data_IF_680643078876
#
_entry.id   IF_680643078876
#
_cell.length_a   1.000
_cell.length_b   1.000
_cell.length_c   1.000
_cell.angle_alpha   90.00
_cell.angle_beta   90.00
_cell.angle_gamma   90.00
#
_symmetry.space_group_name_H-M   'P 1'
#
loop_
_entity.id
_entity.type
_entity.pdbx_description
1 polymer ?
#
# COMPACT_ATOMS: atom_id res chain seq x y z
N UNK A 1 4.61 20.24 22.33
CA UNK A 1 5.89 20.36 22.16
C UNK A 1 6.54 20.55 20.79
N UNK A 2 7.15 21.52 20.65
CA UNK A 2 7.56 21.75 19.21
C UNK A 2 8.77 22.71 18.98
N UNK A 3 10.16 22.84 18.81
CA UNK A 3 11.03 23.45 18.33
C UNK A 3 11.65 22.98 16.82
N UNK A 4 12.05 24.14 15.99
CA UNK A 4 12.81 24.02 14.76
C UNK A 4 13.77 25.18 14.40
N UNK A 5 14.81 24.44 14.14
CA UNK A 5 15.80 25.70 13.88
C UNK A 5 15.85 25.72 12.35
N UNK A 6 16.83 26.83 11.35
CA UNK A 6 17.26 26.67 10.81
C UNK A 6 18.71 27.84 10.47
N UNK A 7 19.57 27.34 10.00
CA UNK A 7 20.67 28.30 9.57
C UNK A 7 20.92 28.14 7.95
N UNK A 8 21.13 29.12 7.45
CA UNK A 8 21.46 30.29 6.20
C UNK A 8 22.56 30.24 5.92
N UNK A 9 23.50 29.25 5.76
CA UNK A 9 24.57 29.23 5.66
C UNK A 9 25.08 29.98 4.53
N UNK A 10 23.94 30.24 3.07
CA UNK A 10 25.24 31.01 2.20
C UNK A 10 24.73 32.25 2.36
N UNK A 11 24.09 32.97 3.56
CA UNK A 11 24.66 34.68 4.08
C UNK A 11 26.02 34.66 4.80
N UNK A 12 26.59 33.64 4.91
CA UNK A 12 27.91 33.92 5.78
C UNK A 12 28.92 34.31 4.89
N UNK A 13 29.65 34.99 5.60
CA UNK A 13 30.50 35.62 4.84
C UNK A 13 31.45 34.85 3.71
N UNK A 14 31.76 33.79 4.77
CA UNK A 14 32.72 32.87 3.96
C UNK A 14 32.08 31.83 2.91
N UNK A 15 30.87 31.91 2.59
CA UNK A 15 29.99 31.25 1.08
C UNK A 15 30.16 32.03 0.49
N UNK A 16 29.61 33.45 1.18
CA UNK A 16 29.59 34.75 -0.26
C UNK A 16 30.38 34.62 -0.99
N UNK A 17 31.65 34.01 -1.13
CA UNK A 17 32.33 33.82 -2.31
C UNK A 17 31.73 32.84 -3.81
N UNK A 18 30.91 31.92 -3.50
CA UNK A 18 30.53 30.91 -4.11
C UNK A 18 29.96 31.14 -5.17
N UNK A 19 29.91 32.10 -5.86
CA UNK A 19 28.48 32.91 -6.88
C UNK A 19 27.95 31.75 -7.55
N UNK A 20 27.63 30.68 -7.56
CA UNK A 20 26.88 29.33 -8.07
C UNK A 20 25.22 29.17 -7.06
N UNK A 21 25.82 29.53 -5.83
CA UNK A 21 24.77 29.10 -4.74
C UNK A 21 24.17 30.44 -4.43
N UNK A 22 22.66 30.12 -5.08
CA UNK A 22 21.88 31.41 -4.81
C UNK A 22 21.17 31.65 -2.94
N UNK A 23 21.34 30.28 -2.55
CA UNK A 23 20.29 29.57 -1.62
C UNK A 23 21.27 28.46 -0.66
N UNK A 24 21.47 28.41 0.39
CA UNK A 24 21.93 27.51 1.09
C UNK A 24 21.41 27.28 2.48
N UNK A 25 20.27 26.49 3.02
CA UNK A 25 19.81 26.79 4.13
C UNK A 25 19.38 24.90 4.80
N UNK A 26 19.90 24.92 5.87
CA UNK A 26 19.98 23.69 6.95
C UNK A 26 18.77 23.54 8.13
N UNK A 27 17.60 23.11 8.14
CA UNK A 27 16.79 22.55 8.84
C UNK A 27 17.05 21.75 9.98
N UNK A 28 16.80 21.94 11.20
CA UNK A 28 16.25 20.37 11.79
C UNK A 28 15.16 21.07 12.83
N UNK A 29 13.86 20.16 12.80
CA UNK A 29 12.83 20.36 13.68
C UNK A 29 12.25 19.12 14.71
N UNK A 30 11.82 18.89 15.35
CA UNK A 30 11.81 18.28 16.46
C UNK A 30 10.14 18.40 17.21
N UNK A 31 8.88 17.85 17.04
CA UNK A 31 7.64 18.27 17.68
C UNK A 31 6.88 16.71 17.78
N UNK A 32 6.12 17.14 18.89
CA UNK A 32 5.34 16.08 19.04
C UNK A 32 3.64 16.48 18.64
N UNK A 33 3.06 16.07 18.52
CA UNK A 33 1.69 15.97 18.17
C UNK A 33 0.47 15.40 18.36
N UNK A 34 -0.65 15.17 19.03
CA UNK A 34 -1.82 14.00 19.16
C UNK A 34 -2.66 14.03 17.87
N UNK A 35 -2.90 12.66 17.90
CA UNK A 35 -4.69 12.15 16.93
C UNK A 35 -5.52 11.75 18.15
N UNK A 36 -7.00 12.27 18.08
CA UNK A 36 -8.34 11.85 18.93
C UNK A 36 -8.90 11.33 18.01
N UNK A 37 -8.62 10.62 16.89
CA UNK A 37 -9.47 10.04 16.02
C UNK A 37 -10.33 9.03 16.68
N UNK A 38 -10.96 8.79 17.53
CA UNK A 38 -12.12 7.77 18.59
C UNK A 38 -13.35 8.59 18.84
N UNK A 39 -14.55 7.68 18.63
CA UNK A 39 -15.52 8.58 18.67
C UNK A 39 -15.94 8.63 19.84
N UNK A 40 -17.08 9.66 20.34
CA UNK A 40 -17.19 10.53 21.33
C UNK A 40 -17.71 9.47 22.56
N UNK A 41 -17.68 9.42 23.28
CA UNK A 41 -17.76 8.81 24.78
C UNK A 41 -17.09 7.20 24.53
N UNK A 42 -15.91 7.12 24.01
CA UNK A 42 -15.58 5.43 23.60
C UNK A 42 -14.43 5.06 24.69
N UNK A 43 -14.34 6.59 25.98
CA UNK A 43 -14.20 5.60 26.97
C UNK A 43 -14.79 5.50 28.09
N UNK A 44 -16.53 5.84 28.03
CA UNK A 44 -17.33 5.87 29.30
C UNK A 44 -17.52 4.44 29.08
N UNK A 45 -17.52 3.69 27.85
CA UNK A 45 -18.72 2.11 28.03
C UNK A 45 -20.39 2.34 27.67
N UNK A 46 -21.03 1.43 27.59
CA UNK A 46 -22.06 1.58 26.97
C UNK A 46 -23.19 0.75 26.85
N UNK A 47 -24.33 1.07 26.77
CA UNK A 47 -25.54 -0.43 26.68
C UNK A 47 -26.19 -0.07 24.83
N UNK A 48 -26.82 -1.11 24.35
CA UNK A 48 -27.22 -0.57 23.42
C UNK A 48 -28.20 -1.33 23.47
N UNK A 49 -29.76 -0.87 22.57
CA UNK A 49 -31.13 -2.16 22.82
C UNK A 49 -30.34 -2.59 21.75
N UNK A 50 -30.27 -4.11 21.51
CA UNK A 50 -29.59 -4.85 20.33
C UNK A 50 -30.90 -6.59 20.26
N UNK A 51 -31.73 -6.40 19.31
CA UNK A 51 -32.29 -7.82 19.57
C UNK A 51 -33.66 -7.38 20.57
N UNK A 52 -34.16 -8.75 20.39
CA UNK A 52 -35.03 -9.44 21.42
C UNK A 52 -35.08 -10.55 22.04
N UNK A 53 -35.18 -10.62 23.18
CA UNK A 53 -34.68 -11.89 24.09
C UNK A 53 -36.40 -12.12 24.30
N UNK A 54 -36.51 -13.64 24.23
CA UNK A 54 -38.33 -14.03 24.08
C UNK A 54 -39.58 -12.82 23.76
N UNK A 55 -39.31 -11.98 22.88
CA UNK A 55 -40.22 -11.30 22.44
C UNK A 55 -40.26 -9.91 22.77
N UNK A 56 -39.26 -10.02 23.90
CA UNK A 56 -39.25 -8.61 24.90
C UNK A 56 -38.28 -7.70 23.97
N UNK A 57 -37.99 -6.26 24.14
CA UNK A 57 -36.78 -5.85 23.70
C UNK A 57 -35.36 -6.15 24.93
N UNK A 58 -34.34 -6.62 24.28
CA UNK A 58 -32.96 -6.59 25.14
C UNK A 58 -32.23 -5.51 25.07
N UNK A 59 -31.83 -5.26 26.06
CA UNK A 59 -30.31 -4.47 26.12
C UNK A 59 -29.08 -4.90 26.50
N UNK A 60 -28.04 -4.92 25.84
CA UNK A 60 -26.77 -5.41 25.75
C UNK A 60 -25.62 -4.32 25.51
N UNK A 61 -24.70 -5.07 26.91
CA UNK A 61 -23.24 -3.87 27.05
C UNK A 61 -22.72 -4.00 25.40
N UNK A 62 -22.84 -2.49 25.05
CA UNK A 62 -22.39 -2.13 23.57
C UNK A 62 -20.12 -1.80 24.33
N UNK A 63 -20.35 -1.68 25.40
CA UNK A 63 -18.81 -0.74 25.38
C UNK A 63 -18.31 -1.36 26.50
N UNK A 64 -16.83 -1.32 27.12
CA UNK A 64 -16.73 -1.30 28.42
C UNK A 64 -15.57 -0.19 28.39
N UNK A 65 -16.28 0.51 29.84
CA UNK A 65 -15.56 1.65 30.09
C UNK A 65 -13.78 1.35 29.80
N UNK A 66 -12.99 2.30 29.46
CA UNK A 66 -12.25 2.95 29.99
C UNK A 66 -11.16 3.84 30.33
N UNK A 67 -11.50 4.11 31.22
CA UNK A 67 -10.83 5.50 31.98
C UNK A 67 -9.32 5.86 31.46
N UNK A 68 -8.48 4.95 31.15
CA UNK A 68 -7.48 5.19 30.98
C UNK A 68 -6.89 5.83 29.12
N UNK A 69 -7.78 5.91 28.59
CA UNK A 69 -8.22 6.37 27.35
C UNK A 69 -7.91 7.46 27.07
N UNK A 70 -6.64 7.57 26.15
CA UNK A 70 -5.44 9.28 25.95
C UNK A 70 -5.92 9.32 25.09
N UNK A 71 -4.97 10.19 24.35
CA UNK A 71 -4.40 10.56 22.70
C UNK A 71 -3.04 9.73 22.23
N UNK A 72 -3.34 9.17 21.03
CA UNK A 72 -2.04 8.79 20.42
C UNK A 72 -1.44 9.93 20.48
N UNK A 73 -0.04 9.96 20.56
CA UNK A 73 0.90 10.85 20.26
C UNK A 73 2.07 10.12 18.81
N UNK A 74 2.16 11.31 18.30
CA UNK A 74 3.62 10.93 17.50
C UNK A 74 4.53 12.20 17.63
N UNK A 75 5.50 11.86 17.51
CA UNK A 75 6.91 12.57 17.32
C UNK A 75 7.62 12.38 16.07
N UNK A 76 7.85 13.92 15.71
CA UNK A 76 8.47 13.91 14.92
C UNK A 76 9.60 14.87 14.74
N UNK A 77 10.90 13.67 14.10
CA UNK A 77 12.01 14.57 13.75
C UNK A 77 12.54 14.71 12.76
N UNK A 78 13.05 15.87 12.29
CA UNK A 78 13.12 15.97 10.82
C UNK A 78 14.44 17.06 10.54
N UNK A 79 15.60 16.55 9.83
CA UNK A 79 16.93 17.26 9.12
C UNK A 79 16.23 17.54 7.63
N UNK A 80 16.40 18.93 7.44
CA UNK A 80 15.96 19.38 5.72
C UNK A 80 17.08 20.16 5.66
N UNK A 81 17.45 19.96 4.51
CA UNK A 81 18.39 20.77 3.30
C UNK A 81 17.93 21.61 2.20
N UNK A 82 17.48 22.76 1.95
CA UNK A 82 17.28 23.51 1.06
C UNK A 82 18.75 24.29 0.42
N UNK A 83 18.57 24.33 -0.91
CA UNK A 83 20.09 24.22 -2.08
C UNK A 83 18.76 25.18 -3.32
N UNK A 84 19.69 26.35 -3.61
CA UNK A 84 19.35 26.37 -5.21
C UNK A 84 20.83 27.37 -5.72
N UNK A 85 20.73 27.23 -7.24
CA UNK A 85 21.92 27.46 -7.59
C UNK A 85 21.57 28.07 -9.37
N UNK A 86 22.30 29.04 -9.62
CA UNK A 86 22.49 29.37 -10.84
C UNK A 86 21.54 30.39 -11.16
N UNK A 87 21.36 31.20 -10.15
CA UNK A 87 19.94 31.98 -9.92
C UNK A 87 18.77 31.28 -9.90
N UNK A 88 18.49 30.38 -9.47
CA UNK A 88 17.66 29.45 -9.00
C UNK A 88 17.35 28.88 -10.27
N UNK A 89 18.00 28.19 -11.03
CA UNK A 89 17.56 27.49 -11.97
C UNK A 89 17.39 26.05 -11.41
N UNK A 90 18.54 25.84 -10.58
CA UNK A 90 18.48 24.33 -10.54
C UNK A 90 17.86 24.67 -8.46
N UNK A 91 16.66 23.88 -7.77
CA UNK A 91 16.94 23.86 -6.44
C UNK A 91 16.25 22.66 -6.02
N UNK A 92 17.35 22.28 -5.29
CA UNK A 92 17.02 21.32 -4.23
C UNK A 92 16.38 21.30 -2.89
N UNK A 93 15.39 20.50 -2.41
CA UNK A 93 15.19 20.20 -1.31
C UNK A 93 14.81 18.66 -1.29
N UNK A 94 16.14 18.44 0.07
CA UNK A 94 15.87 16.81 0.77
C UNK A 94 15.76 17.18 2.26
N UNK A 95 14.72 15.70 2.59
CA UNK A 95 14.24 15.89 3.64
C UNK A 95 14.10 14.74 4.66
N UNK A 96 15.19 14.41 5.65
CA UNK A 96 15.34 13.15 6.22
C UNK A 96 13.91 13.06 7.41
N UNK A 97 13.66 12.26 7.81
CA UNK A 97 12.32 12.21 8.55
C UNK A 97 12.38 10.77 9.53
N UNK A 98 12.06 11.06 11.19
CA UNK A 98 11.69 9.81 11.73
C UNK A 98 10.48 10.54 12.52
N UNK A 99 9.77 9.45 12.37
CA UNK A 99 8.25 9.55 13.32
C UNK A 99 8.03 8.44 14.07
N UNK A 100 7.75 8.88 15.05
CA UNK A 100 7.51 7.54 16.05
C UNK A 100 6.01 7.90 16.92
N UNK A 101 4.97 7.18 16.80
CA UNK A 101 3.69 6.96 16.98
C UNK A 101 3.54 6.20 18.22
N UNK A 102 3.19 6.46 19.26
CA UNK A 102 2.76 5.82 20.74
C UNK A 102 1.83 6.05 20.72
N UNK A 103 1.29 5.09 21.66
CA UNK A 103 0.02 5.16 22.48
C UNK A 103 -0.82 4.67 21.11
N UNK A 104 -0.87 3.74 19.96
CA UNK A 104 -1.70 3.79 19.24
C UNK A 104 -3.42 3.97 19.49
N UNK A 105 -3.96 4.46 18.99
CA UNK A 105 -6.00 4.21 19.05
C UNK A 105 -6.35 3.30 17.89
N UNK A 106 -6.79 1.97 18.72
CA UNK A 106 -7.52 1.25 18.08
C UNK A 106 -8.33 0.14 19.03
N UNK A 107 -9.66 -0.63 19.01
CA UNK A 107 -10.32 -1.59 19.41
C UNK A 107 -9.21 -2.66 19.49
N UNK A 108 -9.36 -3.37 20.62
CA UNK A 108 -8.63 -3.96 21.20
C UNK A 108 -9.48 -5.11 21.25
N UNK A 109 -9.41 -6.82 20.49
CA UNK A 109 -10.17 -7.96 21.30
C UNK A 109 -9.88 -8.30 22.44
N UNK A 110 -10.80 -8.39 23.11
CA UNK A 110 -11.14 -8.97 24.78
C UNK A 110 -11.69 -10.45 24.76
N UNK A 111 -11.20 -11.16 25.70
CA UNK A 111 -12.19 -12.89 25.94
C UNK A 111 -13.63 -12.55 26.25
N UNK A 112 -14.05 -13.40 25.31
CA UNK A 112 -15.69 -12.78 24.89
C UNK A 112 -16.15 -13.49 26.33
N UNK A 113 -15.93 -14.08 27.54
CA UNK A 113 -16.17 -14.09 28.90
C UNK A 113 -16.78 -12.36 29.34
N UNK A 114 -15.83 -11.77 28.21
CA UNK A 114 -16.85 -10.67 29.27
C UNK A 114 -17.73 -9.63 28.72
N UNK A 115 -17.98 -10.26 27.17
CA UNK A 115 -19.45 -10.20 27.05
C UNK A 115 -19.59 -8.89 25.61
N UNK A 116 -18.53 -8.39 25.81
CA UNK A 116 -18.24 -7.90 24.40
C UNK A 116 -16.52 -8.18 23.76
N UNK A 117 -16.53 -7.83 22.37
CA UNK A 117 -15.84 -8.65 21.22
C UNK A 117 -13.94 -7.86 21.42
N UNK A 118 -14.47 -6.55 22.00
CA UNK A 118 -13.29 -5.62 21.67
C UNK A 118 -13.60 -4.31 22.59
N UNK A 119 -12.33 -3.45 23.05
CA UNK A 119 -12.13 -2.29 23.57
C UNK A 119 -11.71 -1.28 23.75
N UNK A 120 -11.83 -0.09 23.32
CA UNK A 120 -10.75 0.89 22.53
C UNK A 120 -9.52 1.10 23.66
N UNK A 121 -8.84 1.14 23.20
CA UNK A 121 -7.59 1.51 24.27
C UNK A 121 -6.53 2.06 23.10
N UNK A 122 -5.29 2.55 24.11
CA UNK A 122 -3.82 3.27 23.46
C UNK A 122 -3.16 1.36 24.01
N UNK A 123 -2.73 0.90 22.57
CA UNK A 123 -1.73 0.34 22.87
C UNK A 123 -0.67 0.12 21.51
N UNK A 124 0.32 -0.27 21.18
CA UNK A 124 0.89 -0.35 20.44
C UNK A 124 1.78 1.05 20.13
N UNK A 125 2.91 0.52 19.21
CA UNK A 125 4.01 1.73 18.75
C UNK A 125 4.67 1.31 17.55
N UNK A 126 4.47 2.40 16.35
CA UNK A 126 4.99 2.04 15.22
C UNK A 126 5.96 3.49 14.52
N UNK A 127 6.80 3.17 13.95
CA UNK A 127 7.72 4.31 13.40
C UNK A 127 7.70 4.34 12.00
N UNK A 128 7.74 5.29 11.44
CA UNK A 128 8.12 5.72 10.25
C UNK A 128 9.63 6.50 9.77
N UNK A 129 10.54 6.14 9.16
CA UNK A 129 11.55 6.54 9.08
C UNK A 129 11.57 6.66 6.99
N UNK A 130 11.82 7.88 6.79
CA UNK A 130 11.84 8.40 5.16
C UNK A 130 12.98 9.22 4.56
N UNK A 131 12.82 9.30 3.09
CA UNK A 131 14.08 10.40 2.97
C UNK A 131 12.99 10.90 1.59
N UNK A 132 12.50 12.57 1.46
CA UNK A 132 11.65 12.64 0.73
C UNK A 132 12.73 14.04 0.14
N UNK A 133 12.89 13.92 -1.69
CA UNK A 133 13.70 14.89 -2.06
C UNK A 133 12.77 15.81 -3.54
N UNK A 134 13.12 16.62 -3.51
CA UNK A 134 12.84 17.31 -4.84
C UNK A 134 13.59 18.18 -5.35
N UNK A 135 13.95 17.68 -6.78
CA UNK A 135 14.81 18.67 -7.33
C UNK A 135 13.92 19.64 -8.71
N UNK A 136 13.87 20.35 -8.31
CA UNK A 136 13.19 21.46 -9.59
C UNK A 136 14.58 21.89 -10.64
N UNK A 137 14.42 21.96 -11.88
CA UNK A 137 15.57 22.49 -12.70
C UNK A 137 14.58 23.08 -13.81
N UNK A 138 15.29 24.87 -13.94
CA UNK A 138 14.89 25.67 -14.83
C UNK A 138 15.58 25.60 -16.59
N UNK A 139 15.34 24.03 -16.93
CA UNK A 139 16.36 23.75 -18.36
C UNK A 139 16.47 24.75 -19.13
N UNK A 140 15.21 25.59 -19.48
CA UNK A 140 15.80 26.76 -20.93
C UNK A 140 14.70 27.62 -20.58
N UNK A 141 15.11 28.93 -20.88
CA UNK A 141 14.35 30.57 -20.56
C UNK A 141 14.12 30.94 -21.27
N UNK A 142 14.03 30.96 -22.90
CA UNK A 142 13.70 31.45 -24.07
C UNK A 142 14.24 31.33 -24.89
N UNK A 143 13.61 31.18 -25.79
CA UNK A 143 12.50 31.80 -26.50
C UNK A 143 11.32 30.56 -25.70
N UNK A 144 11.96 29.27 -26.61
CA UNK A 144 11.69 28.45 -25.85
C UNK A 144 11.81 27.78 -24.22
N UNK A 145 10.75 27.80 -23.11
CA UNK A 145 10.81 27.57 -21.60
C UNK A 145 10.50 26.14 -21.46
N UNK A 146 11.42 25.74 -20.55
CA UNK A 146 11.32 24.15 -20.12
C UNK A 146 11.71 24.02 -18.65
N UNK A 147 11.13 23.56 -17.88
CA UNK A 147 11.09 23.20 -16.44
C UNK A 147 10.49 21.91 -16.10
N UNK A 148 11.62 20.76 -15.35
CA UNK A 148 11.37 19.91 -14.72
C UNK A 148 11.61 19.77 -13.75
N UNK A 149 10.48 18.74 -12.97
CA UNK A 149 10.55 18.76 -11.31
C UNK A 149 10.55 17.30 -11.29
N UNK A 150 11.39 16.45 -10.20
CA UNK A 150 11.23 15.03 -9.75
C UNK A 150 11.34 15.55 -8.41
N UNK A 151 10.13 14.18 -8.35
CA UNK A 151 10.22 14.40 -6.68
C UNK A 151 10.31 12.55 -6.20
N UNK A 152 10.99 12.58 -5.26
CA UNK A 152 11.11 11.32 -4.96
C UNK A 152 10.83 10.98 -3.10
N UNK A 153 10.28 10.04 -3.21
CA UNK A 153 9.70 9.87 -1.40
C UNK A 153 10.06 7.93 -1.04
N UNK A 154 11.21 7.81 -0.50
CA UNK A 154 11.33 6.60 0.44
C UNK A 154 10.37 6.76 1.78
N UNK A 155 10.02 5.54 2.32
CA UNK A 155 9.25 5.51 3.40
C UNK A 155 9.76 3.85 3.87
N UNK A 156 9.67 4.01 5.22
CA UNK A 156 9.47 2.69 5.69
C UNK A 156 8.86 2.59 7.08
N UNK A 157 7.80 1.55 7.30
CA UNK A 157 7.16 1.92 8.48
C UNK A 157 7.89 0.37 9.01
N UNK A 158 7.56 0.57 10.60
CA UNK A 158 8.07 -0.44 10.81
C UNK A 158 7.09 -0.73 12.59
N UNK A 159 6.10 -1.85 12.88
CA UNK A 159 5.63 -1.87 14.07
C UNK A 159 6.37 -2.37 15.55
N UNK A 160 6.65 -1.44 16.20
CA UNK A 160 7.28 -1.22 17.19
C UNK A 160 7.06 -2.15 18.62
N UNK A 161 5.73 -1.98 18.66
CA UNK A 161 5.30 -3.00 19.71
C UNK A 161 3.56 -3.27 19.67
N UNK A 162 3.11 -4.29 20.35
CA UNK A 162 1.92 -4.92 20.16
C UNK A 162 1.20 -4.84 21.47
N UNK A 163 0.13 -5.11 22.03
CA UNK A 163 -0.56 -5.39 22.93
C UNK A 163 -0.28 -6.92 22.82
N UNK A 164 0.37 -6.83 24.49
CA UNK A 164 0.97 -8.19 24.83
C UNK A 164 2.28 -9.03 24.25
N UNK A 165 3.05 -8.01 23.07
CA UNK A 165 3.60 -9.00 22.38
C UNK A 165 2.96 -9.63 21.14
N UNK A 166 2.04 -9.69 20.90
CA UNK A 166 0.98 -10.73 20.52
C UNK A 166 0.66 -10.48 18.77
N UNK A 167 0.89 -11.35 17.72
CA UNK A 167 0.41 -10.79 16.66
C UNK A 167 -0.62 -10.79 16.70
N UNK A 168 -1.38 -9.34 15.47
CA UNK A 168 -2.71 -9.41 14.94
C UNK A 168 -2.82 -9.38 13.86
N UNK A 169 -4.40 -10.57 13.72
CA UNK A 169 -4.41 -10.24 12.30
C UNK A 169 -5.60 -9.49 12.34
N UNK A 170 -5.89 -8.42 11.48
CA UNK A 170 -7.38 -7.69 11.22
C UNK A 170 -8.20 -8.67 10.27
N UNK A 171 -7.62 -9.37 9.61
CA UNK A 171 -8.71 -9.99 8.12
C UNK A 171 -7.25 -11.53 8.37
N UNK A 172 -8.24 -12.18 7.13
CA UNK A 172 -7.53 -13.16 6.50
C UNK A 172 -6.26 -13.18 5.95
N UNK A 173 -6.03 -11.84 5.39
CA UNK A 173 -4.73 -11.76 4.38
C UNK A 173 -3.66 -11.54 5.49
N UNK A 174 -4.00 -10.21 5.70
CA UNK A 174 -2.70 -9.46 6.28
C UNK A 174 -2.73 -9.50 8.32
N UNK A 175 -1.50 -9.19 8.49
CA UNK A 175 -0.99 -9.42 9.82
C UNK A 175 0.02 -8.37 10.18
N UNK A 176 0.23 -7.86 11.36
CA UNK A 176 0.48 -6.90 12.04
C UNK A 176 1.13 -7.65 13.38
N UNK A 177 2.97 -7.82 12.77
CA UNK A 177 4.06 -8.33 13.60
C UNK A 177 4.81 -7.44 13.83
N UNK A 178 5.28 -7.52 15.52
CA UNK A 178 6.76 -6.87 16.21
C UNK A 178 7.68 -7.00 15.32
N UNK A 179 8.30 -5.53 14.73
CA UNK A 179 9.61 -6.04 13.46
C UNK A 179 9.17 -5.70 12.13
N UNK A 180 8.11 -5.90 11.80
CA UNK A 180 7.84 -5.79 10.14
C UNK A 180 6.76 -4.51 9.94
N UNK A 181 6.86 -4.41 8.73
CA UNK A 181 5.97 -3.04 8.66
C UNK A 181 4.32 -3.57 8.46
N UNK A 182 3.46 -2.07 8.61
CA UNK A 182 2.15 -2.36 8.66
C UNK A 182 1.37 -2.97 7.88
N UNK A 183 0.83 -4.12 7.78
CA UNK A 183 -0.43 -4.78 7.12
C UNK A 183 0.31 -5.88 6.40
N UNK A 184 1.86 -6.55 6.10
CA UNK A 184 2.33 -7.59 5.59
C UNK A 184 1.20 -8.61 5.35
N UNK A 185 1.59 -9.11 4.08
CA UNK A 185 0.80 -10.78 3.93
C UNK A 185 0.97 -11.31 4.69
N UNK A 186 -0.11 -12.72 5.10
CA UNK A 186 0.19 -13.71 5.83
C UNK A 186 -0.50 -15.45 5.54
N UNK A 187 0.26 -15.81 4.89
CA UNK A 187 -0.53 -17.12 4.36
C UNK A 187 0.50 -18.09 4.20
N UNK A 188 0.26 -18.79 3.05
CA UNK A 188 0.77 -20.40 2.90
C UNK A 188 2.00 -19.70 1.39
N UNK A 189 3.20 -19.88 1.46
CA UNK A 189 4.18 -19.86 0.29
C UNK A 189 3.96 -21.20 -0.86
N UNK A 190 3.96 -20.87 -1.74
CA UNK A 190 3.84 -22.10 -2.85
C UNK A 190 5.34 -22.19 -3.43
N UNK A 191 5.12 -23.60 -3.77
CA UNK A 191 6.58 -24.11 -4.62
C UNK A 191 6.28 -24.30 -5.92
N UNK A 192 5.14 -24.59 -6.16
CA UNK A 192 4.53 -25.00 -7.85
C UNK A 192 3.34 -25.84 -7.60
N UNK A 193 2.92 -26.92 -8.44
CA UNK A 193 1.77 -27.80 -8.40
C UNK A 193 2.87 -29.17 -8.86
N UNK A 194 2.32 -29.77 -8.04
CA UNK A 194 2.17 -31.61 -8.18
C UNK A 194 2.28 -32.20 -9.59
N UNK A 195 3.17 -32.23 -10.82
CA UNK A 195 2.43 -33.33 -11.72
C UNK A 195 1.64 -34.26 -11.72
N UNK A 196 2.71 -35.09 -10.50
CA UNK A 196 2.19 -36.43 -10.62
C UNK A 196 1.95 -36.86 -9.19
N UNK A 197 1.26 -37.74 -8.57
CA UNK A 197 0.71 -38.42 -7.18
C UNK A 197 2.07 -38.66 -7.10
N UNK A 198 2.94 -39.37 -7.55
CA UNK A 198 4.24 -40.03 -6.96
C UNK A 198 5.30 -38.98 -6.68
N UNK A 199 5.09 -37.50 -6.83
CA UNK A 199 5.92 -36.69 -6.64
C UNK A 199 6.10 -36.15 -5.20
N UNK A 200 4.83 -36.34 -4.66
CA UNK A 200 4.73 -36.19 -3.07
C UNK A 200 5.72 -37.29 -2.34
N UNK A 201 6.65 -36.35 -2.47
CA UNK A 201 7.60 -37.22 -1.43
C UNK A 201 8.01 -36.69 -0.20
N UNK A 202 7.78 -36.87 1.01
CA UNK A 202 8.34 -35.93 2.16
C UNK A 202 9.73 -36.22 2.95
N UNK A 203 9.87 -37.76 2.86
CA UNK A 203 10.66 -38.46 3.23
C UNK A 203 10.96 -40.02 2.64
N UNK A 204 11.85 -40.74 2.33
CA UNK A 204 12.08 -41.77 2.67
C UNK A 204 12.20 -42.42 3.52
N UNK A 205 11.70 -43.67 4.03
CA UNK A 205 12.25 -44.53 4.79
C UNK A 205 13.51 -45.75 4.53
N UNK A 206 14.58 -44.96 5.30
CA UNK A 206 15.77 -45.86 4.64
C UNK A 206 15.66 -47.22 5.24
N UNK A 207 14.89 -47.40 5.60
CA UNK A 207 15.33 -49.50 5.78
C UNK A 207 14.09 -49.71 5.06
N UNK A 208 13.36 -49.96 4.81
CA UNK A 208 12.01 -50.40 4.27
C UNK A 208 11.76 -49.62 2.87
N UNK A 209 12.16 -48.31 2.78
CA UNK A 209 11.88 -47.86 0.71
C UNK A 209 10.86 -46.90 0.98
N UNK A 210 9.63 -47.17 2.25
CA UNK A 210 8.30 -46.65 1.86
C UNK A 210 8.45 -45.38 1.93
N UNK A 211 7.53 -44.64 0.89
CA UNK A 211 7.46 -42.93 0.88
C UNK A 211 6.37 -42.68 1.44
N UNK A 212 6.91 -41.73 2.72
CA UNK A 212 5.94 -41.13 3.29
C UNK A 212 5.81 -39.52 2.55
N UNK A 213 4.40 -39.61 2.50
CA UNK A 213 4.14 -38.42 1.53
C UNK A 213 4.00 -37.32 2.57
N UNK A 214 3.96 -35.68 1.96
CA UNK A 214 2.95 -35.03 2.52
C UNK A 214 1.47 -35.14 2.79
N UNK A 215 1.16 -34.14 4.06
CA UNK A 215 -0.27 -34.54 4.09
C UNK A 215 -0.86 -32.67 4.81
N UNK A 216 -2.01 -33.02 4.59
CA UNK A 216 -2.80 -31.71 5.10
C UNK A 216 -3.29 -31.87 6.48
N UNK A 217 -2.97 -31.04 7.66
CA UNK A 217 -3.75 -30.37 8.54
C UNK A 217 -3.11 -31.43 9.86
N UNK A 218 -3.20 -32.78 9.38
CA UNK A 218 -2.40 -33.72 10.78
C UNK A 218 -1.55 -34.76 9.91
N UNK A 219 -1.08 -35.33 11.02
CA UNK A 219 -0.66 -36.78 10.63
C UNK A 219 -1.66 -37.81 9.92
N UNK A 220 -3.13 -37.76 10.55
CA UNK A 220 -3.66 -38.52 9.51
C UNK A 220 -4.87 -38.12 8.81
N UNK A 221 -4.18 -36.74 8.29
CA UNK A 221 -4.65 -35.81 6.81
C UNK A 221 -4.42 -36.68 6.11
N UNK A 222 -5.56 -35.86 5.21
CA UNK A 222 -5.00 -36.20 3.63
C UNK A 222 -3.83 -35.89 2.54
N UNK A 223 -3.87 -36.78 1.99
CA UNK A 223 -2.64 -36.76 1.17
C UNK A 223 -2.51 -36.18 0.23
N UNK A 224 -1.70 -35.17 -0.26
CA UNK A 224 -0.94 -34.42 -1.45
C UNK A 224 -1.19 -34.92 -2.82
N UNK A 225 -1.95 -34.91 -3.68
CA UNK A 225 -1.97 -35.44 -5.10
C UNK A 225 -1.08 -34.75 -6.08
N UNK A 226 -0.93 -35.86 -7.32
CA UNK A 226 -0.94 -34.90 -9.29
C UNK A 226 -2.15 -33.76 -9.36
N UNK A 227 -1.99 -32.51 -9.09
CA UNK A 227 -2.50 -31.34 -9.40
C UNK A 227 -2.78 -30.28 -8.06
N UNK A 228 -2.29 -30.78 -7.33
CA UNK A 228 -2.53 -30.05 -6.01
C UNK A 228 -1.05 -29.07 -5.54
N UNK A 229 -1.29 -27.65 -5.24
CA UNK A 229 -0.11 -27.17 -4.66
C UNK A 229 0.67 -27.61 -3.85
N UNK A 230 2.23 -27.58 -4.06
CA UNK A 230 3.12 -27.78 -3.33
C UNK A 230 3.49 -26.52 -2.31
N UNK A 231 3.12 -26.50 -1.15
CA UNK A 231 3.56 -25.87 -0.54
C UNK A 231 4.83 -25.90 0.68
N UNK A 232 5.48 -24.80 0.77
CA UNK A 232 6.34 -24.41 1.99
C UNK A 232 6.42 -25.17 2.65
N UNK A 233 7.02 -26.23 3.74
CA UNK A 233 6.47 -26.97 5.20
C UNK A 233 8.25 -26.36 6.02
N UNK A 234 7.73 -25.69 6.87
CA UNK A 234 8.45 -24.56 7.58
C UNK A 234 9.18 -25.22 8.64
N UNK A 235 8.37 -26.14 9.32
CA UNK A 235 8.77 -26.82 10.50
C UNK A 235 9.19 -28.37 10.24
N UNK A 236 9.32 -28.82 9.23
CA UNK A 236 9.71 -30.44 8.34
C UNK A 236 9.04 -31.20 8.86
N UNK A 237 8.00 -31.27 9.48
CA UNK A 237 7.28 -32.31 9.79
C UNK A 237 6.24 -33.16 8.74
N UNK A 238 6.58 -32.59 7.78
CA UNK A 238 5.91 -33.18 6.52
C UNK A 238 4.23 -33.03 6.27
N UNK A 239 3.77 -32.09 7.29
CA UNK A 239 2.49 -32.02 7.58
C UNK A 239 1.89 -29.97 7.19
N UNK A 240 1.12 -30.06 6.12
CA UNK A 240 0.95 -28.71 5.59
C UNK A 240 -0.12 -28.35 6.53
N UNK A 241 0.46 -26.98 7.44
CA UNK A 241 -0.65 -26.80 8.53
C UNK A 241 -0.75 -24.84 8.87
N UNK A 242 -1.32 -24.50 9.79
CA UNK A 242 -1.13 -23.06 10.14
C UNK A 242 0.16 -22.63 10.87
N UNK A 243 0.99 -23.76 10.81
CA UNK A 243 2.50 -23.68 11.98
C UNK A 243 3.05 -23.17 10.38
N UNK A 244 3.01 -23.40 8.94
CA UNK A 244 3.62 -23.22 8.02
C UNK A 244 3.59 -21.92 7.26
N UNK A 245 2.45 -20.56 7.95
CA UNK A 245 2.06 -19.95 8.29
C UNK A 245 3.07 -19.03 7.93
N UNK A 246 3.68 -18.29 6.67
CA UNK A 246 4.52 -17.34 6.96
C UNK A 246 4.48 -15.98 6.28
N UNK A 247 5.23 -14.66 6.46
CA UNK A 247 5.22 -13.20 5.54
C UNK A 247 5.63 -13.98 4.18
N UNK A 248 4.39 -13.27 3.27
CA UNK A 248 3.86 -13.68 1.83
C UNK A 248 4.29 -12.84 0.72
N UNK A 249 4.01 -11.52 1.49
CA UNK A 249 4.35 -10.09 0.96
C UNK A 249 4.18 -8.66 1.47
N UNK A 250 4.59 -7.57 1.00
CA UNK A 250 4.39 -6.50 1.47
C UNK A 250 4.12 -5.41 0.65
N UNK A 251 2.25 -4.73 1.04
CA UNK A 251 1.76 -3.74 0.65
C UNK A 251 2.43 -2.50 0.20
N UNK A 252 3.53 -2.31 1.28
CA UNK A 252 3.70 -0.60 1.18
C UNK A 252 4.85 -0.48 0.25
N UNK A 253 4.95 0.27 -0.51
CA UNK A 253 5.95 0.86 -2.06
C UNK A 253 7.77 0.86 -0.78
N UNK A 254 8.39 0.74 -1.78
CA UNK A 254 9.82 1.07 -1.53
C UNK A 254 10.11 2.00 -1.97
N UNK A 255 9.47 2.89 -2.98
CA UNK A 255 9.72 4.11 -3.09
C UNK A 255 8.16 4.49 -3.41
N UNK A 256 8.25 6.01 -3.74
CA UNK A 256 7.31 6.74 -4.77
C UNK A 256 7.83 7.67 -5.74
N UNK A 257 6.93 8.31 -6.40
CA UNK A 257 7.58 9.37 -6.69
C UNK A 257 6.99 10.18 -7.92
N UNK A 258 7.51 11.15 -8.69
CA UNK A 258 7.51 11.69 -9.94
C UNK A 258 7.44 12.62 -10.40
N UNK A 259 7.47 12.77 -12.04
CA UNK A 259 8.21 13.60 -12.92
C UNK A 259 7.63 14.76 -13.70
N UNK A 260 7.36 15.60 -13.12
CA UNK A 260 6.47 16.55 -14.26
C UNK A 260 7.55 17.54 -14.87
N UNK A 261 6.43 17.76 -16.12
CA UNK A 261 7.83 18.59 -16.96
C UNK A 261 6.35 19.89 -17.66
N UNK A 262 6.84 21.24 -17.78
CA UNK A 262 6.10 22.72 -18.31
C UNK A 262 7.31 22.74 -19.57
N UNK A 263 6.39 22.26 -20.52
CA UNK A 263 7.19 23.58 -21.60
C UNK A 263 6.67 24.36 -22.38
N UNK A 264 7.04 25.52 -22.54
CA UNK A 264 6.14 26.50 -23.15
C UNK A 264 7.04 27.52 -24.37
N UNK A 265 5.82 27.56 -25.02
CA UNK A 265 6.59 28.39 -26.64
C UNK A 265 5.82 29.44 -27.24
N UNK A 266 5.81 30.25 -26.82
CA UNK A 266 5.24 31.70 -27.80
C UNK A 266 3.92 31.41 -26.65
N UNK A 267 2.75 31.25 -27.33
CA UNK A 267 1.31 31.15 -26.72
C UNK A 267 0.85 29.43 -26.17
N UNK A 268 2.01 28.88 -26.35
CA UNK A 268 1.49 27.42 -26.19
C UNK A 268 2.31 26.91 -24.92
N UNK A 269 1.58 25.96 -23.47
CA UNK A 269 1.91 25.59 -22.55
C UNK A 269 1.83 24.16 -23.33
N UNK A 270 2.86 23.23 -23.09
CA UNK A 270 2.26 21.60 -22.84
C UNK A 270 3.61 21.40 -21.24
N UNK A 271 2.37 20.33 -20.88
CA UNK A 271 2.57 19.80 -19.36
C UNK A 271 2.21 18.22 -19.40
N UNK A 272 3.10 17.55 -18.54
CA UNK A 272 2.99 16.26 -18.29
C UNK A 272 3.55 15.88 -17.26
N UNK A 273 2.55 14.86 -16.23
CA UNK A 273 2.87 14.50 -14.93
C UNK A 273 3.19 12.89 -15.16
N UNK A 274 4.26 11.84 -15.17
CA UNK A 274 4.46 10.54 -14.69
C UNK A 274 4.51 10.46 -13.14
N UNK A 275 3.54 9.27 -12.58
CA UNK A 275 3.80 9.22 -11.30
C UNK A 275 4.08 7.73 -11.29
N UNK A 276 4.98 7.46 -10.12
CA UNK A 276 5.44 5.79 -9.90
C UNK A 276 5.08 5.51 -8.65
N UNK A 277 5.11 4.47 -8.34
CA UNK A 277 5.11 3.36 -7.18
C UNK A 277 6.12 2.14 -7.79
N UNK A 278 7.34 1.66 -6.67
CA UNK A 278 8.05 0.41 -7.07
C UNK A 278 7.95 -0.01 -5.86
N UNK A 279 7.88 -1.68 -5.37
CA UNK A 279 8.38 -2.52 -4.49
C UNK A 279 7.39 -2.64 -3.71
N UNK A 280 6.11 -2.59 -4.04
CA UNK A 280 4.45 -2.67 -2.82
C UNK A 280 3.73 -4.07 -3.55
N UNK A 281 3.58 -5.18 -3.54
CA UNK A 281 2.53 -6.14 -3.37
C UNK A 281 1.12 -5.74 -3.01
N UNK A 282 0.24 -6.46 -3.78
CA UNK A 282 -1.11 -6.30 -3.87
C UNK A 282 -1.44 -7.58 -3.88
N UNK A 283 -1.97 -8.18 -2.88
CA UNK A 283 -3.22 -9.45 -2.86
C UNK A 283 -4.11 -9.26 -3.62
N UNK A 284 -4.36 -10.14 -4.85
CA UNK A 284 -5.38 -10.32 -5.69
C UNK A 284 -6.29 -11.23 -5.29
N UNK A 285 -7.16 -10.59 -3.83
CA UNK A 285 -8.51 -11.58 -3.88
C UNK A 285 -10.12 -11.52 -4.53
N UNK A 286 -9.61 -10.70 -5.34
CA UNK A 286 -11.12 -10.83 -6.87
C UNK A 286 -10.41 -12.86 -7.55
N UNK A 287 -9.12 -12.53 -8.00
CA UNK A 287 -8.78 -13.80 -8.89
C UNK A 287 -8.79 -14.79 -8.05
N UNK A 288 -8.43 -14.67 -6.42
CA UNK A 288 -8.83 -15.81 -5.46
C UNK A 288 -10.22 -16.22 -4.93
N UNK A 289 -10.72 -15.22 -5.73
CA UNK A 289 -12.14 -15.99 -5.25
C UNK A 289 -13.05 -16.27 -6.34
N UNK A 290 -12.23 -15.64 -7.42
CA UNK A 290 -12.68 -16.33 -8.77
C UNK A 290 -12.39 -17.83 -9.13
N UNK A 291 -11.80 -18.23 -8.86
CA UNK A 291 -10.81 -19.13 -9.00
C UNK A 291 -10.81 -20.68 -7.84
N UNK A 292 -11.05 -20.09 -6.72
CA UNK A 292 -11.08 -20.76 -5.41
C UNK A 292 -12.78 -21.38 -5.26
N UNK A 293 -14.04 -21.27 -5.81
CA UNK A 293 -15.19 -20.50 -5.91
C UNK A 293 -15.70 -22.27 -6.46
N UNK A 294 -16.47 -22.65 -5.66
CA UNK A 294 -17.69 -24.30 -5.76
C UNK A 294 -18.51 -24.06 -6.16
N UNK A 295 -19.16 -23.00 -6.74
CA UNK A 295 -20.22 -22.69 -7.90
C UNK A 295 -20.24 -22.45 -9.39
N UNK A 296 -21.25 -22.33 -9.96
CA UNK A 296 -21.32 -22.13 -11.02
C UNK A 296 -21.39 -21.23 -11.30
N UNK A 297 -19.98 -20.28 -11.15
CA UNK A 297 -19.91 -18.90 -11.62
C UNK A 297 -19.00 -18.83 -13.15
N UNK A 298 -18.50 -17.55 -13.35
CA UNK A 298 -17.51 -17.45 -13.74
C UNK A 298 -16.39 -17.89 -13.51
N UNK A 299 -14.92 -17.88 -14.48
CA UNK A 299 -13.73 -18.33 -13.68
C UNK A 299 -12.63 -16.92 -14.84
N UNK A 300 -11.33 -16.88 -13.89
CA UNK A 300 -10.25 -16.62 -14.09
C UNK A 300 -10.07 -17.02 -15.65
N UNK A 301 -9.35 -16.62 -16.73
CA UNK A 301 -9.07 -17.12 -17.86
C UNK A 301 -7.74 -18.24 -17.36
N UNK A 302 -7.11 -17.50 -16.38
CA UNK A 302 -6.05 -18.59 -15.83
C UNK A 302 -6.38 -20.24 -15.65
N UNK A 303 -7.94 -20.45 -15.69
CA UNK A 303 -8.25 -21.81 -15.75
C UNK A 303 -8.26 -22.49 -16.57
N UNK A 304 -8.14 -21.79 -17.49
CA UNK A 304 -7.91 -22.56 -19.03
C UNK A 304 -6.36 -23.25 -19.10
N UNK A 305 -5.55 -22.61 -18.03
CA UNK A 305 -3.93 -23.46 -17.98
C UNK A 305 -4.35 -24.40 -16.87
N UNK A 306 -5.22 -24.79 -16.13
CA UNK A 306 -5.18 -25.40 -15.01
C UNK A 306 -4.80 -27.29 -15.11
N UNK A 307 -3.77 -27.54 -14.50
CA UNK A 307 -3.84 -29.19 -14.12
C UNK A 307 -4.78 -30.15 -14.68
N UNK A 308 -4.43 -31.22 -14.94
CA UNK A 308 -6.27 -31.82 -15.69
C UNK A 308 -5.74 -33.43 -15.52
N UNK A 309 -4.62 -33.92 -15.69
CA UNK A 309 -3.98 -35.02 -15.88
C UNK A 309 -2.44 -34.86 -15.34
N UNK A 310 -2.38 -36.75 -15.16
CA UNK A 310 -0.91 -36.86 -14.55
C UNK A 310 0.32 -36.49 -15.64
N UNK A 311 0.98 -35.70 -15.22
CA UNK A 311 2.10 -35.17 -16.03
C UNK A 311 1.84 -33.76 -16.41
N UNK A 312 0.27 -32.96 -16.46
CA UNK A 312 0.85 -31.97 -16.62
C UNK A 312 1.88 -31.03 -15.87
N UNK A 313 2.14 -30.21 -16.13
CA UNK A 313 3.08 -29.25 -15.82
C UNK A 313 2.58 -27.92 -16.08
N UNK A 314 2.47 -27.41 -15.00
CA UNK A 314 1.56 -25.95 -14.58
C UNK A 314 1.63 -25.00 -13.68
N UNK A 315 1.49 -23.97 -13.70
CA UNK A 315 1.14 -23.12 -12.11
C UNK A 315 0.00 -22.85 -11.45
N UNK A 316 -1.10 -23.62 -12.20
CA UNK A 316 -2.52 -23.11 -11.82
C UNK A 316 -2.95 -24.85 -11.47
N UNK A 317 -3.38 -24.82 -10.35
CA UNK A 317 -3.56 -26.08 -9.73
C UNK A 317 -4.95 -26.85 -9.99
N UNK A 318 -5.30 -28.29 -10.01
CA UNK A 318 -6.39 -28.76 -10.27
C UNK A 318 -7.70 -27.76 -9.40
N UNK A 319 -8.99 -28.23 -10.33
CA UNK A 319 -9.90 -27.54 -9.65
C UNK A 319 -11.12 -28.29 -8.75
N UNK A 320 -10.98 -28.65 -7.67
CA UNK A 320 -11.87 -29.68 -6.80
C UNK A 320 -12.88 -28.79 -6.26
N UNK A 321 -14.53 -29.02 -6.10
CA UNK A 321 -15.27 -28.47 -5.35
C UNK A 321 -14.69 -29.21 -4.07
N UNK A 322 -14.59 -27.81 -3.11
CA UNK A 322 -15.02 -27.44 -1.64
C UNK A 322 -13.39 -27.70 -1.47
N UNK A 323 -12.51 -27.52 -2.20
CA UNK A 323 -11.21 -27.41 -2.31
C UNK A 323 -10.35 -28.19 -0.84
N UNK A 324 -10.23 -29.56 -0.60
CA UNK A 324 -9.84 -30.37 0.20
C UNK A 324 -8.86 -29.91 0.28
N UNK A 325 -8.07 -29.65 -0.11
CA UNK A 325 -6.31 -29.38 -0.25
C UNK A 325 -5.86 -27.82 -0.23
N UNK A 326 -6.84 -27.60 0.15
CA UNK A 326 -6.33 -25.93 0.49
C UNK A 326 -5.28 -25.12 -0.99
N UNK A 327 -5.97 -25.46 -2.20
CA UNK A 327 -4.66 -25.35 -3.51
C UNK A 327 -5.30 -24.11 -3.90
N UNK A 328 -6.26 -23.16 -3.01
CA UNK A 328 -6.68 -22.05 -3.07
C UNK A 328 -6.22 -20.79 -2.03
N UNK A 329 -5.87 -21.27 -1.19
CA UNK A 329 -5.67 -21.05 0.13
C UNK A 329 -4.99 -19.35 -0.11
N UNK A 330 -5.11 -18.43 0.97
CA UNK A 330 -4.35 -17.48 1.00
C UNK A 330 -2.97 -17.54 1.10
N UNK A 331 -2.39 -17.54 0.25
CA UNK A 331 -0.79 -17.39 -0.55
C UNK A 331 -0.34 -16.64 -1.31
N UNK A 332 1.22 -16.48 -1.74
CA UNK A 332 1.99 -15.54 -2.74
C UNK A 332 1.35 -16.24 -4.10
N UNK A 333 0.74 -17.35 -3.93
CA UNK A 333 -0.48 -17.33 -5.19
C UNK A 333 -0.70 -15.99 -6.00
N UNK A 334 -1.34 -15.66 -4.96
CA UNK A 334 -2.19 -14.30 -5.24
C UNK A 334 -1.45 -12.96 -4.98
N UNK A 335 -0.30 -12.95 -4.61
CA UNK A 335 0.67 -12.18 -4.55
C UNK A 335 1.23 -11.49 -5.28
N UNK A 336 0.82 -10.37 -5.95
CA UNK A 336 1.20 -9.82 -7.28
C UNK A 336 1.85 -8.59 -7.21
N UNK A 337 3.41 -8.59 -7.82
CA UNK A 337 3.97 -6.85 -7.62
C UNK A 337 3.13 -5.73 -8.43
N UNK A 338 2.72 -4.70 -7.74
CA UNK A 338 2.08 -3.56 -8.01
C UNK A 338 2.50 -2.48 -8.18
N UNK A 339 4.35 -2.63 -8.87
CA UNK A 339 5.00 -1.54 -9.20
C UNK A 339 4.61 -1.09 -10.24
N UNK A 340 4.16 0.13 -10.66
CA UNK A 340 3.51 0.99 -11.82
C UNK A 340 4.70 2.30 -12.34
N UNK A 341 4.03 2.83 -13.56
CA UNK A 341 4.42 4.04 -14.14
C UNK A 341 2.93 4.39 -14.85
N UNK A 342 2.28 5.27 -14.40
CA UNK A 342 1.45 6.37 -14.38
C UNK A 342 1.62 7.63 -15.68
N UNK A 343 1.14 8.06 -16.72
CA UNK A 343 0.85 9.59 -17.14
C UNK A 343 -0.56 10.04 -16.52
N UNK A 344 -0.17 10.66 -15.53
CA UNK A 344 -1.54 10.52 -14.57
C UNK A 344 -2.07 12.25 -15.17
N UNK A 345 -1.32 12.79 -15.66
CA UNK A 345 -2.14 14.43 -16.23
C UNK A 345 -0.88 14.50 -17.46
N UNK A 346 -1.74 14.99 -18.91
CA UNK A 346 -1.45 15.31 -20.28
C UNK A 346 -1.83 16.80 -20.66
N UNK A 347 -1.68 17.54 -20.44
CA UNK A 347 -2.09 18.81 -20.98
C UNK A 347 -1.40 20.16 -22.14
N UNK A 348 -2.14 20.57 -22.83
CA UNK A 348 -1.90 21.26 -23.69
C UNK A 348 -3.07 22.15 -23.84
N UNK A 349 -2.47 23.72 -23.69
CA UNK A 349 -2.99 25.00 -23.56
C UNK A 349 -2.43 25.96 -24.36
N UNK A 350 -3.32 26.86 -25.24
CA UNK A 350 -3.08 27.87 -25.90
C UNK A 350 -3.98 29.11 -25.15
N UNK A 351 -2.81 30.22 -25.16
CA UNK A 351 -3.42 31.66 -24.94
C UNK A 351 -3.55 32.00 -26.20
N UNK A 352 -5.10 33.03 -25.78
CA UNK A 352 -5.63 33.85 -27.37
C UNK A 352 -4.43 34.79 -27.22
N UNK A 353 -4.33 35.18 -28.72
CA UNK A 353 -3.65 36.26 -28.90
C UNK A 353 -4.36 37.82 -28.70
N UNK A 354 -3.92 38.85 -27.99
CA UNK A 354 -4.79 40.18 -27.48
C UNK A 354 -5.31 40.88 -28.64
N UNK A 355 -4.64 40.54 -29.67
CA UNK A 355 -5.45 41.09 -30.91
C UNK A 355 -6.99 40.84 -31.44
N UNK A 356 -7.43 39.57 -31.13
CA UNK A 356 -8.47 39.26 -30.92
C UNK A 356 -9.38 39.64 -29.93
N UNK A 357 -8.61 39.55 -29.13
CA UNK A 357 -9.40 39.32 -27.35
C UNK A 357 -9.62 40.81 -27.49
N UNK A 358 -9.26 41.90 -27.58
CA UNK A 358 -9.64 43.26 -27.98
C UNK A 358 -10.60 43.67 -28.71
N UNK A 359 -11.29 43.24 -29.37
CA UNK A 359 -11.93 43.14 -30.31
C UNK A 359 -13.51 42.79 -29.61
N UNK A 360 -13.34 41.98 -28.63
CA UNK A 360 -14.78 41.30 -27.96
C UNK A 360 -14.41 41.90 -26.68
N UNK A 361 -13.63 42.84 -25.67
CA UNK A 361 -13.32 43.23 -24.67
C UNK A 361 -13.00 42.42 -23.75
N UNK A 362 -12.50 41.18 -23.85
CA UNK A 362 -11.76 40.27 -22.81
C UNK A 362 -10.63 40.62 -22.27
N UNK A 363 -10.22 40.68 -21.12
CA UNK A 363 -8.94 40.70 -20.75
C UNK A 363 -7.51 39.53 -20.84
N UNK A 364 -8.34 38.65 -21.22
CA UNK A 364 -7.64 37.05 -21.56
C UNK A 364 -8.06 36.10 -21.97
N UNK A 365 -7.95 35.37 -22.44
CA UNK A 365 -8.84 33.77 -22.74
C UNK A 365 -7.65 33.00 -22.69
N UNK A 366 -7.83 31.61 -22.37
CA UNK A 366 -7.04 30.39 -22.88
C UNK A 366 -7.91 29.28 -23.29
N UNK A 367 -7.30 28.39 -24.52
CA UNK A 367 -8.20 27.00 -24.55
C UNK A 367 -7.20 25.64 -23.97
N UNK A 368 -7.54 24.99 -23.24
CA UNK A 368 -7.05 23.94 -22.69
C UNK A 368 -7.95 22.43 -23.20
N UNK A 369 -6.50 21.46 -23.43
CA UNK A 369 -7.09 20.24 -23.51
C UNK A 369 -6.26 19.20 -22.78
N UNK A 370 -6.47 18.42 -21.62
CA UNK A 370 -6.33 17.61 -21.03
C UNK A 370 -6.64 16.37 -20.84
N UNK A 371 -5.93 15.19 -20.32
CA UNK A 371 -6.16 13.84 -19.95
C UNK A 371 -5.54 13.56 -18.70
N UNK A 372 -6.28 13.12 -17.92
CA UNK A 372 -6.36 12.66 -16.74
C UNK A 372 -5.98 10.80 -16.56
N UNK A 373 -5.24 10.55 -16.32
CA UNK A 373 -4.91 8.83 -15.95
C UNK A 373 -4.99 8.09 -17.46
N UNK A 374 -3.88 9.05 -18.43
CA UNK A 374 -4.07 8.22 -19.99
C UNK A 374 -3.57 7.05 -19.75
N UNK A 375 -2.61 6.46 -19.02
CA UNK A 375 -2.24 4.72 -18.89
C UNK A 375 -1.63 4.62 -18.15
N UNK A 376 -1.24 3.32 -17.34
CA UNK A 376 -0.35 2.89 -16.18
C UNK A 376 0.41 1.92 -16.85
N UNK A 377 1.83 1.65 -16.90
CA UNK A 377 1.96 0.72 -16.85
C UNK A 377 2.98 -0.46 -15.65
N UNK A 378 2.80 -1.65 -15.79
CA UNK A 378 3.20 -2.42 -14.17
C UNK A 378 2.72 -3.85 -15.04
N UNK A 379 3.12 -4.71 -13.73
CA UNK A 379 3.02 -6.14 -13.70
C UNK A 379 1.87 -6.85 -13.06
N UNK A 380 0.84 -5.83 -12.75
CA UNK A 380 -0.35 -6.41 -12.18
C UNK A 380 -1.68 -6.64 -12.87
N UNK A 381 -2.00 -7.70 -12.53
CA UNK A 381 -2.99 -8.34 -13.37
C UNK A 381 -4.34 -7.69 -13.48
N UNK A 382 -4.61 -7.51 -12.26
CA UNK A 382 -5.69 -7.37 -12.36
C UNK A 382 -6.35 -5.30 -12.86
N UNK A 383 -6.79 -4.20 -12.36
CA UNK A 383 -7.50 -2.93 -12.62
C UNK A 383 -5.94 -2.13 -12.62
N UNK A 384 -5.75 -1.97 -11.70
CA UNK A 384 -5.20 -0.52 -11.09
C UNK A 384 -4.08 -1.17 -9.92
N UNK A 385 -3.01 -1.43 -10.26
CA UNK A 385 -2.10 -1.74 -8.71
C UNK A 385 -2.17 -0.69 -7.72
N UNK A 386 -2.84 0.37 -7.86
CA UNK A 386 -3.18 1.26 -6.47
C UNK A 386 -4.54 0.68 -5.67
N UNK A 387 -4.54 0.18 -5.02
CA UNK A 387 -6.07 -0.86 -4.61
C UNK A 387 -5.70 -0.63 -3.03
N UNK A 388 -7.46 -0.32 -2.32
CA UNK A 388 -7.39 -0.11 -1.35
C UNK A 388 -8.69 -0.22 -0.78
N UNK A 389 -9.45 -1.87 -0.39
CA UNK A 389 -10.21 -1.77 0.10
C UNK A 389 -10.79 -2.07 0.83
N UNK A 390 -10.17 -1.72 2.10
CA UNK A 390 -10.08 -1.11 3.46
C UNK A 390 -9.79 0.34 4.45
N UNK A 391 -10.54 0.60 5.01
CA UNK A 391 -10.39 1.84 5.56
C UNK A 391 -9.55 1.61 7.40
N UNK A 392 -9.30 0.43 7.36
CA UNK A 392 -8.14 -0.30 8.47
C UNK A 392 -6.96 0.11 7.89
N UNK A 393 -5.66 0.53 8.42
CA UNK A 393 -4.44 0.80 7.79
C UNK A 393 -3.87 -0.68 8.19
N UNK A 394 -3.98 -1.69 8.84
CA UNK A 394 -3.38 -3.09 8.97
C UNK A 394 -4.15 -3.65 7.73
N UNK A 395 -5.35 -3.27 7.21
CA UNK A 395 -5.63 -4.33 6.22
C UNK A 395 -5.09 -3.14 4.62
N UNK A 396 -4.25 -2.91 4.66
CA UNK A 396 -4.18 -2.19 3.03
C UNK A 396 -3.41 -3.40 2.03
N UNK A 397 -3.83 -2.95 0.85
CA UNK A 397 -2.99 -3.94 -0.29
C UNK A 397 -3.91 -5.12 -0.33
N UNK A 398 -5.21 -5.14 -0.35
CA UNK A 398 -5.99 -6.15 -0.73
C UNK A 398 -6.87 -5.61 -1.79
N UNK A 399 -6.77 -6.53 -3.18
CA UNK A 399 -8.11 -6.11 -4.17
C UNK A 399 -9.17 -7.09 -4.48
N UNK A 400 -10.36 -6.48 -3.66
CA UNK A 400 -11.74 -7.05 -3.78
C UNK A 400 -12.63 -6.68 -5.20
N UNK A 401 -11.71 -6.22 -6.35
CA UNK A 401 -12.22 -5.64 -7.55
C UNK A 401 -12.80 -4.12 -7.24
N UNK A 402 -11.80 -3.59 -6.67
CA UNK A 402 -11.81 -1.91 -6.25
C UNK A 402 -12.12 -1.93 -8.21
N UNK A 403 -12.58 -0.89 -8.32
CA UNK A 403 -13.14 0.13 -9.50
C UNK A 403 -11.79 0.74 -10.35
N UNK A 404 -11.13 0.51 -11.41
CA UNK A 404 -9.59 1.76 -11.28
C UNK A 404 -9.77 2.92 -11.60
N UNK A 405 -9.10 3.48 -11.26
CA UNK A 405 -8.79 5.15 -12.23
C UNK A 405 -9.97 5.42 -13.13
N UNK A 406 -10.80 6.13 -13.25
CA UNK A 406 -11.34 6.04 -14.92
C UNK A 406 -10.50 7.86 -15.55
N UNK A 407 -10.50 7.13 -17.09
CA UNK A 407 -9.09 8.25 -17.81
C UNK A 407 -10.63 8.83 -18.58
N UNK A 408 -9.89 10.82 -17.98
CA UNK A 408 -10.84 11.59 -18.23
C UNK A 408 -10.08 12.17 -19.26
N UNK A 409 -11.14 12.74 -20.26
CA UNK A 409 -10.53 13.69 -21.20
C UNK A 409 -11.30 15.17 -21.09
N UNK A 410 -10.41 16.57 -20.34
CA UNK A 410 -11.06 17.83 -20.34
C UNK A 410 -11.17 18.42 -21.82
N UNK A 411 -12.11 19.30 -22.05
CA UNK A 411 -11.67 20.41 -22.38
C UNK A 411 -11.97 21.87 -22.03
N UNK A 412 -11.24 22.67 -22.09
CA UNK A 412 -11.49 24.31 -20.90
C UNK A 412 -11.44 25.29 -21.94
N UNK A 413 -11.74 26.33 -22.03
CA UNK A 413 -11.53 27.77 -21.91
C UNK A 413 -11.71 28.10 -20.78
N UNK A 414 -11.09 29.23 -20.65
CA UNK A 414 -10.53 30.00 -19.25
C UNK A 414 -10.14 31.71 -19.45
N UNK A 415 -11.46 32.56 -19.05
CA UNK A 415 -11.91 33.40 -19.34
C UNK A 415 -11.60 34.60 -18.45
N UNK A 416 -10.51 35.38 -18.56
CA UNK A 416 -10.44 36.78 -17.84
C UNK A 416 -11.08 38.09 -17.95
N UNK A 417 -12.13 38.00 -17.76
CA UNK A 417 -13.20 39.53 -17.91
C UNK A 417 -11.94 41.24 -17.96
#
# INVERSE_FOLDING_TARGET
PAVSAGWRFSEETFFKKFQFLDEGKLRASFGVTGNQSIGNYAGQGGYINNGSYLGQNAVILSGIPNPSLKWESTEHSNIGLELSFLKNRITFTGDAYLKRTNDLLFDVTVPGTTGVSTVPGNFGSMQNKGLEATLTTVNIVAPFKWSSTLTFAYNRNKILSLPNGQDYRPNLFNMARVGEPVGVFYGLKKKGVYARDEDNVFRRDENTGVIIPYKQGSSNGKIYKGGDMIWEDINGDGIINDDDLQIIGDPNPDFTGGFANELSYKSFTFSFLFTYSFGADVFNELKRSLDSSPIDQNFSTDQLRRWRVQGDVTDIPRLVKTDPMLNYAVSDHFVEDASFIRLQNIALSYRLPKSILSKVKISGASLGVSVSNLFTLGSYSGYDPEVSSSTNSLAGGVDRGAFPRTRSYNFSLNINL
#
